data_IF_379059217283
#
_entry.id   IF_379059217283
#
_cell.length_a   1.000
_cell.length_b   1.000
_cell.length_c   1.000
_cell.angle_alpha   90.00
_cell.angle_beta   90.00
_cell.angle_gamma   90.00
#
_symmetry.space_group_name_H-M   'P 1'
#
loop_
_entity.id
_entity.type
_entity.pdbx_description
1 polymer ?
#
# COMPACT_ATOMS: atom_id res chain seq x y z
N UNK A 1 -16.09 -2.07 -9.87
CA UNK A 1 -16.28 -2.25 -8.51
C UNK A 1 -16.54 -3.68 -8.43
N UNK A 2 -17.82 -3.77 -8.61
CA UNK A 2 -19.20 -5.17 -8.64
C UNK A 2 -18.41 -6.24 -9.42
N UNK A 3 -17.35 -5.66 -10.90
CA UNK A 3 -16.41 -7.29 -11.16
C UNK A 3 -15.51 -7.29 -10.13
N UNK A 4 -14.70 -6.47 -9.63
CA UNK A 4 -13.53 -6.89 -8.68
C UNK A 4 -14.28 -7.65 -7.65
N UNK A 5 -15.26 -7.21 -6.82
CA UNK A 5 -15.62 -7.99 -5.60
C UNK A 5 -16.17 -9.19 -5.85
N UNK A 6 -16.81 -9.54 -7.23
CA UNK A 6 -17.39 -11.07 -8.13
C UNK A 6 -16.06 -11.67 -8.23
N UNK A 7 -14.64 -11.02 -7.91
CA UNK A 7 -13.69 -11.67 -8.51
C UNK A 7 -13.80 -12.58 -10.18
N UNK A 8 -14.26 -11.46 -11.07
CA UNK A 8 -14.45 -11.83 -12.47
C UNK A 8 -13.46 -11.18 -13.21
N UNK A 9 -12.42 -10.70 -12.32
CA UNK A 9 -11.34 -9.78 -13.54
C UNK A 9 -9.91 -10.67 -13.16
N UNK A 10 -9.29 -10.65 -13.91
CA UNK A 10 -7.71 -11.22 -14.18
C UNK A 10 -6.79 -10.58 -13.82
N UNK A 11 -6.94 -9.15 -14.35
CA UNK A 11 -6.06 -8.24 -13.73
C UNK A 11 -6.94 -7.08 -13.64
N UNK A 12 -6.52 -6.12 -12.59
CA UNK A 12 -7.02 -5.16 -12.06
C UNK A 12 -6.12 -3.57 -12.42
N UNK A 13 -6.69 -2.52 -12.39
CA UNK A 13 -5.35 -1.61 -12.69
C UNK A 13 -5.65 -0.48 -11.67
N UNK A 14 -4.86 0.23 -10.73
CA UNK A 14 -5.49 1.20 -9.97
C UNK A 14 -4.03 1.62 -9.54
N UNK A 15 -4.14 3.01 -8.91
CA UNK A 15 -3.40 3.82 -8.51
C UNK A 15 -2.70 3.78 -7.16
N UNK A 16 -1.09 4.03 -6.54
CA UNK A 16 -1.05 3.91 -5.57
C UNK A 16 -0.19 5.19 -5.27
N UNK A 17 -0.67 6.19 -3.98
CA UNK A 17 0.02 7.61 -3.33
C UNK A 17 0.97 7.58 -2.82
N UNK A 18 1.77 6.27 -1.94
CA UNK A 18 2.42 6.32 -1.31
C UNK A 18 3.83 6.06 -1.36
N UNK A 19 4.52 6.56 -1.04
CA UNK A 19 5.82 6.45 -1.11
C UNK A 19 6.62 4.99 -0.41
N UNK A 20 7.15 4.67 -1.57
CA UNK A 20 7.83 3.13 -1.03
C UNK A 20 8.01 2.62 0.60
N UNK A 21 9.15 3.45 0.85
CA UNK A 21 9.25 3.36 2.94
C UNK A 21 7.85 3.19 3.32
N UNK A 22 6.89 4.53 2.95
CA UNK A 22 5.41 4.28 3.74
C UNK A 22 4.50 3.52 3.44
N UNK A 23 4.60 3.17 2.35
CA UNK A 23 4.02 1.12 1.35
C UNK A 23 4.67 0.06 2.57
N UNK A 24 5.83 0.01 2.47
CA UNK A 24 6.62 -1.05 3.04
C UNK A 24 5.78 -0.58 5.12
N UNK A 25 5.57 0.06 5.23
CA UNK A 25 4.74 0.32 6.61
C UNK A 25 3.18 -0.03 6.96
N UNK A 26 2.56 0.11 5.65
CA UNK A 26 1.42 -0.97 5.30
C UNK A 26 1.66 -1.52 4.46
N UNK A 27 2.29 -2.77 4.69
CA UNK A 27 2.23 -4.31 4.05
C UNK A 27 0.89 -4.70 3.41
N UNK A 28 0.01 -4.61 4.43
CA UNK A 28 -0.96 -5.44 3.97
C UNK A 28 -1.52 -5.10 2.78
N UNK A 29 -1.46 -3.55 1.99
CA UNK A 29 -1.44 -3.22 0.79
C UNK A 29 -0.68 -3.86 -0.31
N UNK A 30 0.43 -4.40 -0.03
CA UNK A 30 1.28 -5.22 -1.20
C UNK A 30 1.06 -6.64 -0.93
N UNK A 31 0.58 -7.25 0.33
CA UNK A 31 0.91 -8.60 0.54
C UNK A 31 -0.67 -9.07 0.32
N UNK A 32 -0.39 -9.59 -0.98
CA UNK A 32 -1.68 -10.73 -1.24
C UNK A 32 -1.96 -11.26 0.10
N UNK A 33 -3.47 -11.98 0.40
CA UNK A 33 -4.84 -11.28 -0.40
C UNK A 33 -4.75 -9.91 0.36
N UNK A 34 -5.38 -9.13 -0.17
CA UNK A 34 -5.94 -8.02 0.47
C UNK A 34 -7.60 -7.46 -0.03
N UNK A 35 -8.30 -7.23 1.04
CA UNK A 35 -10.04 -7.00 0.64
C UNK A 35 -10.75 -6.13 1.75
N UNK A 36 -9.53 -5.28 2.37
CA UNK A 36 -9.81 -4.16 3.25
C UNK A 36 -10.06 -2.96 2.44
N UNK A 37 -9.41 -2.48 1.34
CA UNK A 37 -9.68 -1.22 1.11
C UNK A 37 -10.25 -1.48 -0.76
N UNK A 38 -11.67 -1.36 -0.89
CA UNK A 38 -12.08 -1.45 -2.26
C UNK A 38 -11.54 -1.33 -3.36
N UNK A 39 -10.50 -0.29 -3.69
CA UNK A 39 -9.94 0.26 -5.33
C UNK A 39 -8.78 -0.91 -4.82
N UNK A 40 -8.27 -1.17 -4.19
CA UNK A 40 -6.47 -2.63 -4.06
C UNK A 40 -7.33 -3.56 -3.65
N UNK A 41 -8.29 -4.08 -3.63
CA UNK A 41 -8.95 -5.26 -3.45
C UNK A 41 -8.18 -6.36 -4.18
N UNK A 42 -7.28 -7.52 -3.70
CA UNK A 42 -6.84 -8.76 -4.79
C UNK A 42 -7.02 -9.87 -4.42
N UNK A 43 -7.29 -10.85 -5.12
CA UNK A 43 -7.19 -12.52 -4.45
C UNK A 43 -7.89 -12.99 -3.64
N UNK A 44 -9.28 -12.37 -3.89
CA UNK A 44 -10.17 -12.71 -2.74
C UNK A 44 -11.05 -13.99 -2.58
N UNK A 45 -10.83 -15.04 -3.33
CA UNK A 45 -10.70 -16.40 -2.76
C UNK A 45 -10.11 -16.74 -2.17
N UNK A 46 -8.35 -16.36 -2.16
CA UNK A 46 -7.80 -16.64 -0.99
C UNK A 46 -7.95 -15.70 0.36
N UNK A 47 -8.30 -14.62 0.11
CA UNK A 47 -8.81 -13.78 1.53
C UNK A 47 -10.12 -14.97 1.54
N UNK A 48 -11.02 -15.40 1.26
CA UNK A 48 -12.02 -16.23 1.48
C UNK A 48 -11.41 -17.47 2.20
N UNK A 49 -10.84 -18.09 1.87
CA UNK A 49 -10.21 -19.30 2.10
C UNK A 49 -9.60 -18.88 3.40
N UNK A 50 -8.41 -18.29 3.84
CA UNK A 50 -8.13 -17.88 4.84
C UNK A 50 -9.02 -17.25 6.35
N UNK A 51 -9.95 -16.40 6.09
CA UNK A 51 -10.84 -16.26 6.66
C UNK A 51 -12.21 -17.18 7.13
N UNK A 52 -12.35 -18.37 6.54
CA UNK A 52 -13.24 -19.42 6.53
C UNK A 52 -12.39 -20.63 6.64
N UNK A 53 -11.03 -20.62 7.27
CA UNK A 53 -10.04 -21.77 8.06
C UNK A 53 -10.43 -22.98 6.50
N UNK A 54 -10.51 -22.40 5.61
CA UNK A 54 -10.40 -23.56 4.50
C UNK A 54 -12.20 -23.95 3.83
N UNK A 55 -12.52 -23.63 4.54
CA UNK A 55 -14.19 -24.29 4.21
C UNK A 55 -14.45 -23.34 2.91
N UNK A 56 -14.31 -22.55 2.46
CA UNK A 56 -14.67 -21.78 0.83
C UNK A 56 -13.42 -20.87 0.91
N UNK A 57 -13.61 -20.86 -0.19
CA UNK A 57 -12.48 -19.97 -1.01
C UNK A 57 -11.81 -20.96 -1.86
N UNK A 58 -10.53 -20.27 -2.11
CA UNK A 58 -9.10 -21.05 -2.77
C UNK A 58 -8.22 -21.53 -2.08
N UNK A 59 -7.36 -22.40 -1.65
CA UNK A 59 -6.25 -22.32 -0.72
C UNK A 59 -5.26 -21.26 -1.33
N UNK A 60 -4.54 -20.30 -0.88
CA UNK A 60 -3.31 -19.68 -1.13
C UNK A 60 -2.00 -20.58 -1.67
N UNK A 61 -1.28 -20.13 -2.62
CA UNK A 61 0.53 -20.92 -2.60
C UNK A 61 0.86 -20.27 -1.46
N UNK A 62 2.02 -21.61 -1.12
CA UNK A 62 2.73 -21.49 0.02
C UNK A 62 3.87 -19.93 0.06
N UNK A 63 3.91 -19.40 -1.41
CA UNK A 63 4.81 -18.19 -1.45
C UNK A 63 3.66 -16.79 -1.10
N UNK A 64 2.13 -16.80 -0.48
CA UNK A 64 1.80 -15.54 -0.06
C UNK A 64 1.82 -16.32 1.10
N UNK A 65 1.87 -17.44 2.03
CA UNK A 65 1.81 -17.61 3.52
C UNK A 65 3.29 -17.10 3.96
N UNK A 66 4.38 -17.25 2.94
CA UNK A 66 5.87 -16.70 3.32
C UNK A 66 5.55 -15.11 3.58
N UNK A 67 4.94 -14.72 2.46
CA UNK A 67 5.20 -12.97 2.35
C UNK A 67 4.48 -12.74 3.49
N UNK A 68 2.96 -12.90 3.86
CA UNK A 68 2.61 -12.43 5.18
C UNK A 68 3.38 -12.86 6.47
N UNK A 69 3.91 -13.43 6.77
CA UNK A 69 4.50 -14.13 7.62
C UNK A 69 5.87 -13.18 7.57
N UNK A 70 6.55 -12.39 6.48
CA UNK A 70 7.70 -11.61 6.19
C UNK A 70 6.71 -9.83 6.28
N UNK A 71 5.74 -10.14 6.45
CA UNK A 71 4.95 -8.73 7.06
C UNK A 71 4.43 -8.88 8.13
N UNK A 72 4.12 -10.00 8.57
CA UNK A 72 4.19 -9.61 9.79
C UNK A 72 4.83 -9.19 10.89
N UNK A 73 6.17 -9.72 10.95
CA UNK A 73 7.45 -9.78 11.36
C UNK A 73 8.12 -8.14 11.12
N UNK A 74 7.81 -7.82 10.33
CA UNK A 74 8.12 -6.39 9.52
C UNK A 74 7.49 -5.66 10.35
N UNK A 75 6.09 -5.47 10.70
CA UNK A 75 5.53 -4.47 11.75
C UNK A 75 6.06 -4.87 12.85
N UNK A 76 6.60 -5.96 13.33
CA UNK A 76 6.85 -6.10 15.00
C UNK A 76 8.46 -5.12 15.04
N UNK A 77 9.07 -4.79 14.27
CA UNK A 77 10.66 -4.61 14.25
C UNK A 77 10.59 -2.82 14.53
N UNK A 78 11.68 -2.48 14.89
CA UNK A 78 11.65 -0.93 15.13
C UNK A 78 11.95 -0.44 13.42
N UNK A 79 11.44 0.41 13.30
CA UNK A 79 11.18 1.08 12.04
C UNK A 79 12.59 1.79 11.80
N UNK A 80 13.43 1.55 10.35
CA UNK A 80 14.78 2.20 10.29
C UNK A 80 15.42 1.02 10.44
N UNK A 81 15.29 -0.10 11.39
CA UNK A 81 16.69 -0.92 11.84
C UNK A 81 17.13 -2.26 10.59
N UNK A 82 18.35 -2.57 10.89
CA UNK A 82 18.75 -2.98 9.86
C UNK A 82 18.26 -4.50 9.55
N UNK A 83 17.70 -5.05 10.78
CA UNK A 83 16.44 -6.15 10.12
C UNK A 83 14.73 -5.56 9.14
N UNK A 84 14.47 -4.23 9.63
CA UNK A 84 13.62 -3.63 8.90
C UNK A 84 13.52 -3.53 7.70
N UNK A 85 15.10 -2.81 7.51
CA UNK A 85 15.19 -2.98 5.97
C UNK A 85 15.79 -4.14 4.82
N UNK A 86 16.18 -5.33 5.90
CA UNK A 86 16.39 -6.33 5.35
C UNK A 86 14.69 -7.37 5.09
N UNK A 87 13.94 -6.95 5.76
CA UNK A 87 12.91 -7.64 5.68
C UNK A 87 11.93 -7.18 4.56
N UNK A 88 11.90 -5.86 4.55
CA UNK A 88 11.33 -4.82 3.51
C UNK A 88 11.92 -5.31 1.77
N UNK A 89 12.79 -5.42 1.92
CA UNK A 89 13.72 -5.60 0.81
C UNK A 89 13.27 -7.16 0.58
N UNK A 90 13.01 -8.48 1.43
CA UNK A 90 12.82 -9.42 0.95
C UNK A 90 11.19 -9.93 0.41
N UNK A 91 10.39 -8.66 1.50
CA UNK A 91 8.87 -8.40 0.75
C UNK A 91 9.05 -7.40 -0.39
N UNK A 92 10.08 -6.59 -0.70
CA UNK A 92 9.61 -5.83 -2.01
C UNK A 92 10.08 -6.97 -2.94
N UNK A 93 11.05 -7.81 -2.76
CA UNK A 93 11.80 -8.73 -3.89
C UNK A 93 10.72 -9.51 -4.17
N UNK A 94 9.94 -10.20 -3.38
CA UNK A 94 9.05 -11.50 -3.46
C UNK A 94 7.92 -10.73 -4.33
N UNK A 95 7.54 -9.16 -4.00
CA UNK A 95 6.33 -8.72 -5.18
C UNK A 95 7.13 -8.61 -6.18
N UNK A 96 7.98 -8.17 -6.67
CA UNK A 96 8.27 -8.18 -8.28
C UNK A 96 8.63 -10.13 -8.10
N UNK A 97 9.23 -11.11 -7.57
CA UNK A 97 9.37 -12.63 -8.60
C UNK A 97 8.00 -12.97 -8.69
N UNK A 98 6.81 -12.94 -7.65
CA UNK A 98 5.61 -13.35 -7.76
C UNK A 98 4.97 -12.56 -8.83
N UNK A 99 5.12 -11.09 -8.82
CA UNK A 99 4.35 -10.51 -10.29
C UNK A 99 2.78 -10.04 -9.56
N UNK A 100 2.96 -10.01 -8.32
CA UNK A 100 1.57 -9.84 -7.67
C UNK A 100 1.26 -8.59 -7.73
N UNK A 101 2.00 -7.29 -8.49
CA UNK A 101 2.15 -6.48 -8.47
C UNK A 101 2.68 -5.98 -9.75
N UNK A 102 2.31 -5.25 -10.60
CA UNK A 102 3.10 -4.58 -11.85
C UNK A 102 2.78 -2.98 -12.17
N UNK A 103 4.02 -2.48 -11.66
CA UNK A 103 4.10 -0.82 -12.04
C UNK A 103 4.21 -0.82 -13.39
N UNK A 104 2.96 0.33 -13.75
CA UNK A 104 3.12 0.65 -15.30
C UNK A 104 3.63 2.44 -15.63
N UNK A 105 3.39 3.13 -14.54
CA UNK A 105 3.44 4.39 -14.76
C UNK A 105 4.00 5.11 -13.13
N UNK A 106 4.97 5.93 -13.20
CA UNK A 106 5.03 7.27 -12.53
C UNK A 106 4.27 8.63 -12.44
N UNK A 107 3.41 8.44 -12.03
CA UNK A 107 2.49 9.67 -11.75
C UNK A 107 3.28 10.56 -10.96
N UNK A 108 3.02 11.66 -12.09
CA UNK A 108 3.93 13.45 -11.34
C UNK A 108 2.21 14.42 -10.71
N UNK A 109 2.61 14.17 -9.31
CA UNK A 109 0.97 14.88 -9.15
C UNK A 109 1.49 16.71 -8.61
N UNK A 110 2.14 17.31 -8.98
CA UNK A 110 2.53 18.45 -8.31
C UNK A 110 1.49 19.62 -7.56
N UNK A 111 1.82 19.73 -6.92
CA UNK A 111 0.85 20.46 -5.20
C UNK A 111 1.23 21.74 -6.11
N UNK A 112 0.65 22.83 -5.96
CA UNK A 112 0.20 24.51 -6.41
C UNK A 112 -0.50 25.04 -5.27
N UNK A 113 0.85 25.87 -4.75
CA UNK A 113 0.27 26.69 -3.70
C UNK A 113 0.30 28.28 -4.22
N UNK A 114 -1.03 28.88 -3.44
CA UNK A 114 -1.05 30.18 -3.36
C UNK A 114 -0.07 31.16 -3.38
N UNK A 115 0.45 32.43 -4.16
CA UNK A 115 1.27 33.18 -3.73
C UNK A 115 1.10 33.60 -2.67
N UNK A 116 -0.17 34.38 -2.32
CA UNK A 116 -1.13 34.63 -1.43
C UNK A 116 -1.09 33.76 0.19
N UNK A 117 -0.28 32.39 0.02
CA UNK A 117 -0.36 31.62 1.46
C UNK A 117 0.82 31.67 2.05
N UNK A 118 1.00 32.20 3.45
CA UNK A 118 2.08 32.03 4.06
C UNK A 118 2.22 31.02 5.53
N UNK A 119 3.35 30.89 6.00
CA UNK A 119 3.54 30.16 7.15
C UNK A 119 3.45 28.47 6.78
N UNK A 120 3.75 28.28 5.54
CA UNK A 120 3.60 27.22 5.10
C UNK A 120 5.14 26.30 4.36
N UNK A 121 5.34 24.81 4.84
CA UNK A 121 5.90 24.18 4.48
C UNK A 121 5.90 23.08 2.74
N UNK A 122 6.68 23.47 2.43
CA UNK A 122 6.81 23.17 0.71
C UNK A 122 6.85 21.55 1.09
N UNK A 123 6.33 20.29 0.91
CA UNK A 123 5.93 19.15 1.43
C UNK A 123 7.54 18.58 1.03
N UNK A 124 8.61 17.67 1.19
CA UNK A 124 9.39 17.18 0.31
C UNK A 124 8.88 15.40 0.04
N UNK A 125 8.03 15.17 1.00
CA UNK A 125 7.39 13.98 0.60
C UNK A 125 5.59 13.88 0.27
N UNK A 126 5.03 13.57 -0.77
CA UNK A 126 3.31 13.91 -0.55
C UNK A 126 2.84 12.50 -1.13
N UNK A 127 1.98 12.19 -0.11
CA UNK A 127 0.95 10.91 -0.32
C UNK A 127 -0.18 10.93 0.09
N UNK A 128 -1.06 9.86 0.10
CA UNK A 128 -2.45 9.96 -0.28
C UNK A 128 -2.61 10.09 1.53
N UNK A 129 -1.70 9.30 3.01
CA UNK A 129 -1.90 9.53 4.17
C UNK A 129 -1.45 10.98 4.67
N UNK A 130 -0.94 11.66 3.52
CA UNK A 130 0.58 12.89 4.26
C UNK A 130 0.56 14.08 3.03
N UNK A 131 0.27 15.62 3.55
CA UNK A 131 -0.06 16.19 2.87
C UNK A 131 -1.33 16.30 1.82
N UNK A 132 -1.36 15.35 0.77
CA UNK A 132 -2.45 15.21 0.51
C UNK A 132 -3.99 15.27 0.33
N UNK A 133 -3.98 14.58 1.61
CA UNK A 133 -5.51 14.59 2.36
C UNK A 133 -5.98 15.29 3.66
N UNK A 134 -4.75 15.55 4.44
CA UNK A 134 -4.43 16.20 5.91
C UNK A 134 -3.25 16.92 5.67
N UNK A 135 -3.29 18.11 5.36
CA UNK A 135 -2.45 19.86 4.89
C UNK A 135 -1.85 19.21 6.24
N UNK A 136 -0.47 19.78 6.52
CA UNK A 136 0.61 19.28 7.46
C UNK A 136 0.59 20.71 8.03
N UNK A 137 0.06 21.17 9.27
CA UNK A 137 0.23 22.29 10.25
C UNK A 137 -0.92 23.36 9.37
N UNK A 138 -1.90 23.38 8.61
CA UNK A 138 -2.85 23.56 8.15
C UNK A 138 -3.92 25.57 8.96
N UNK A 139 -3.58 25.23 10.45
CA UNK A 139 -3.93 25.88 11.20
C UNK A 139 -2.84 27.16 11.24
N UNK A 140 -1.91 26.79 11.23
CA UNK A 140 -0.91 27.60 11.25
C UNK A 140 -0.46 28.86 9.60
N UNK A 141 -0.77 28.24 8.89
CA UNK A 141 -0.96 28.98 7.63
C UNK A 141 -1.57 30.30 7.55
N UNK A 142 -1.62 31.29 7.08
CA UNK A 142 -1.83 32.70 6.67
C UNK A 142 -2.41 33.14 5.42
N UNK A 143 -3.16 33.94 5.19
CA UNK A 143 -2.92 34.42 3.84
C UNK A 143 -2.69 35.82 3.92
N UNK A 144 -2.40 36.47 3.14
CA UNK A 144 -1.43 38.06 3.08
C UNK A 144 -2.16 39.12 1.89
#
# INVERSE_FOLDING_TARGET
RASQSANELDVHVWNKGEPLAVFLGDTQEIVPPYSGYFGLRNAMLWDQYLNTGGSEGVQPPQTVYEMQKLAREFTTVPAGSSRSNELGRKIAQRTVDDLFFIGTVKAVAPIYFSNNLSNFKVPITSSYSYYRTFPYLAPQWSLN
#
